data_IF_316443790420
#
_entry.id   IF_316443790420
#
_cell.length_a   1.000
_cell.length_b   1.000
_cell.length_c   1.000
_cell.angle_alpha   90.00
_cell.angle_beta   90.00
_cell.angle_gamma   90.00
#
_symmetry.space_group_name_H-M   'P 1'
#
loop_
_entity.id
_entity.type
_entity.pdbx_description
1 polymer ?
#
# COMPACT_ATOMS: atom_id res chain seq x y z
N UNK A 1 -32.04 26.47 18.32
CA UNK A 1 -32.21 27.38 16.85
C UNK A 1 -31.22 26.76 15.69
N UNK A 2 -30.17 26.15 16.02
CA UNK A 2 -29.74 25.50 14.90
C UNK A 2 -30.54 24.28 14.35
N UNK A 3 -31.38 23.10 15.02
CA UNK A 3 -32.20 22.28 14.94
C UNK A 3 -33.41 22.45 14.22
N UNK A 4 -33.64 23.72 14.50
CA UNK A 4 -35.22 24.36 14.09
C UNK A 4 -35.16 24.79 12.87
N UNK A 5 -33.99 25.70 12.11
CA UNK A 5 -33.25 26.04 10.94
C UNK A 5 -33.81 24.69 10.30
N UNK A 6 -32.48 23.54 10.21
CA UNK A 6 -32.03 22.40 10.08
C UNK A 6 -33.94 21.74 9.64
N UNK A 7 -35.21 21.75 10.25
CA UNK A 7 -36.46 20.91 9.94
C UNK A 7 -37.36 21.81 9.43
N UNK A 8 -37.05 23.32 9.18
CA UNK A 8 -37.55 23.77 8.16
C UNK A 8 -36.85 23.75 6.84
N UNK A 9 -36.16 23.22 6.60
CA UNK A 9 -35.08 23.12 5.21
C UNK A 9 -35.08 21.63 4.95
N UNK A 10 -35.56 21.16 5.62
CA UNK A 10 -36.06 19.57 5.23
C UNK A 10 -37.16 19.46 4.47
N UNK A 11 -37.94 20.63 5.15
CA UNK A 11 -39.39 20.72 4.68
C UNK A 11 -39.34 21.23 3.18
N UNK A 12 -38.52 22.40 2.95
CA UNK A 12 -38.59 22.75 1.68
C UNK A 12 -37.40 22.06 0.58
N UNK A 13 -36.92 21.40 0.87
CA UNK A 13 -36.16 20.41 -0.06
C UNK A 13 -36.72 19.13 -0.97
N UNK A 14 -38.16 18.50 0.11
CA UNK A 14 -39.06 17.68 -0.50
C UNK A 14 -39.90 18.27 -1.42
N UNK A 15 -39.94 19.58 -1.77
CA UNK A 15 -40.68 20.02 -2.46
C UNK A 15 -40.03 20.44 -4.15
N UNK A 16 -38.97 20.67 -4.48
CA UNK A 16 -38.05 20.59 -5.44
C UNK A 16 -37.52 19.71 -5.83
N UNK A 17 -37.67 18.80 -7.02
CA UNK A 17 -37.24 17.68 -7.49
C UNK A 17 -36.22 18.13 -8.26
N UNK A 18 -34.72 17.51 -8.45
CA UNK A 18 -34.06 17.88 -9.09
C UNK A 18 -33.18 19.55 -9.39
N UNK A 19 -32.10 19.72 -8.02
CA UNK A 19 -31.07 19.91 -8.30
C UNK A 19 -30.12 19.78 -7.20
N UNK A 20 -29.64 18.56 -6.88
CA UNK A 20 -29.12 18.53 -5.05
C UNK A 20 -27.92 19.26 -4.52
N UNK A 21 -27.32 19.59 -5.99
CA UNK A 21 -25.47 19.76 -5.56
C UNK A 21 -25.86 21.51 -5.20
N UNK A 22 -26.42 22.19 -6.39
CA UNK A 22 -26.74 23.57 -6.38
C UNK A 22 -27.22 24.07 -5.11
N UNK A 23 -28.38 23.44 -4.03
CA UNK A 23 -28.49 23.57 -3.59
C UNK A 23 -27.67 23.64 -1.89
N UNK A 24 -27.05 23.26 -2.04
CA UNK A 24 -26.23 22.54 -1.09
C UNK A 24 -25.05 23.99 -1.01
N UNK A 25 -24.27 23.92 -1.97
CA UNK A 25 -23.32 24.93 -2.40
C UNK A 25 -23.74 26.54 -1.44
N UNK A 26 -24.76 26.65 -2.01
CA UNK A 26 -25.44 28.34 -1.48
C UNK A 26 -25.81 28.29 -0.50
N UNK A 27 -25.95 27.30 0.62
CA UNK A 27 -26.72 27.25 1.85
C UNK A 27 -25.46 27.42 2.67
N UNK A 28 -24.40 26.65 1.70
CA UNK A 28 -22.96 26.39 2.51
C UNK A 28 -22.21 27.59 2.60
N UNK A 29 -22.21 28.54 1.55
CA UNK A 29 -21.46 29.44 1.32
C UNK A 29 -22.43 30.81 2.53
N UNK A 30 -23.50 30.93 2.11
CA UNK A 30 -24.23 31.58 2.95
C UNK A 30 -24.13 31.72 4.65
N UNK A 31 -23.89 30.08 4.80
CA UNK A 31 -23.36 30.36 6.55
C UNK A 31 -22.10 30.29 6.60
N UNK A 32 -21.02 30.28 5.48
CA UNK A 32 -19.92 30.78 5.67
C UNK A 32 -19.41 31.93 5.66
N UNK A 33 -20.42 32.85 4.85
CA UNK A 33 -20.03 34.55 5.18
C UNK A 33 -20.72 35.20 6.51
N UNK A 34 -22.35 34.31 7.34
CA UNK A 34 -22.60 34.33 8.02
C UNK A 34 -22.19 34.18 9.59
N UNK A 35 -21.49 33.14 9.45
CA UNK A 35 -20.78 32.50 11.20
C UNK A 35 -19.33 32.06 10.83
N UNK A 36 -18.81 32.34 11.56
CA UNK A 36 -17.15 32.09 11.54
C UNK A 36 -17.33 30.47 11.24
N UNK A 37 -17.29 30.10 10.72
CA UNK A 37 -17.93 29.05 9.92
C UNK A 37 -16.43 28.03 9.98
N UNK A 38 -16.65 27.28 10.45
CA UNK A 38 -15.28 26.14 10.70
C UNK A 38 -14.69 25.17 8.96
N UNK A 39 -13.48 25.39 9.21
CA UNK A 39 -12.69 25.30 7.92
C UNK A 39 -12.94 23.50 7.84
N UNK A 40 -12.95 22.94 9.20
CA UNK A 40 -13.55 21.72 9.62
C UNK A 40 -14.67 21.35 8.21
N UNK A 41 -15.71 22.15 8.15
CA UNK A 41 -16.92 21.68 7.02
C UNK A 41 -16.56 21.78 6.02
N UNK A 42 -15.97 22.46 5.28
CA UNK A 42 -15.21 22.53 4.42
C UNK A 42 -14.10 21.33 3.71
N UNK A 43 -13.48 21.13 4.87
CA UNK A 43 -12.45 20.11 5.02
C UNK A 43 -13.86 18.71 4.37
N UNK A 44 -14.68 18.43 5.55
CA UNK A 44 -15.39 17.41 5.24
C UNK A 44 -16.49 17.35 4.16
N UNK A 45 -16.58 18.41 3.39
CA UNK A 45 -16.68 18.62 2.00
C UNK A 45 -15.76 18.13 1.02
N UNK A 46 -14.65 18.73 1.43
CA UNK A 46 -13.40 17.81 0.22
C UNK A 46 -13.48 16.41 0.74
N UNK A 47 -13.76 16.02 1.77
CA UNK A 47 -13.56 14.40 2.12
C UNK A 47 -14.33 13.62 1.32
N UNK A 48 -15.80 14.25 0.85
CA UNK A 48 -17.32 13.31 0.21
C UNK A 48 -17.58 14.13 -0.83
N UNK A 49 -17.53 15.12 -1.40
CA UNK A 49 -17.60 15.55 -2.53
C UNK A 49 -16.79 16.13 -3.99
N UNK A 50 -16.07 15.75 -5.08
CA UNK A 50 -15.70 16.53 -5.94
C UNK A 50 -14.67 16.24 -6.83
N UNK A 51 -14.29 15.02 -6.08
CA UNK A 51 -13.70 13.83 -7.06
C UNK A 51 -13.77 13.95 -8.29
N UNK A 52 -13.11 14.03 -9.71
CA UNK A 52 -13.12 13.23 -10.83
C UNK A 52 -13.68 11.36 -10.49
N UNK A 53 -14.23 10.57 -11.04
CA UNK A 53 -14.02 8.95 -10.99
C UNK A 53 -12.45 8.56 -10.96
N UNK A 54 -11.56 9.29 -11.90
CA UNK A 54 -10.47 9.06 -12.04
C UNK A 54 -9.21 8.94 -10.68
N UNK A 55 -9.78 9.97 -9.70
CA UNK A 55 -8.80 10.14 -8.37
C UNK A 55 -9.71 9.34 -7.46
N UNK A 56 -10.85 9.27 -7.39
CA UNK A 56 -11.66 8.23 -6.63
C UNK A 56 -10.75 6.97 -6.96
N UNK A 57 -10.61 6.45 -8.08
CA UNK A 57 -10.52 4.84 -8.47
C UNK A 57 -9.12 4.81 -7.84
N UNK A 58 -7.90 5.87 -8.14
CA UNK A 58 -6.54 5.95 -7.74
C UNK A 58 -6.90 5.72 -6.18
N UNK A 59 -7.31 6.02 -5.22
CA UNK A 59 -7.67 6.39 -3.84
C UNK A 59 -7.92 5.11 -3.47
N UNK A 60 -9.08 5.03 -3.96
CA UNK A 60 -9.22 3.36 -3.70
C UNK A 60 -8.57 1.92 -4.43
N UNK A 61 -7.59 2.21 -5.18
CA UNK A 61 -6.80 1.03 -5.43
C UNK A 61 -5.68 1.38 -4.24
N UNK A 62 -4.91 2.58 -3.99
CA UNK A 62 -3.83 2.74 -3.34
C UNK A 62 -4.56 1.98 -1.49
N UNK A 63 -5.87 2.10 -1.67
CA UNK A 63 -6.31 1.70 -0.36
C UNK A 63 -6.22 0.21 -0.51
N UNK A 64 -6.62 -0.21 -1.54
CA UNK A 64 -6.98 -1.66 -1.87
C UNK A 64 -5.16 -2.46 -1.47
N UNK A 65 -4.55 -2.10 -2.00
CA UNK A 65 -3.10 -2.40 -1.76
C UNK A 65 -2.70 -2.20 -0.55
N UNK A 66 -2.55 -1.16 0.73
CA UNK A 66 -2.30 -0.85 1.82
C UNK A 66 -3.28 -2.20 2.94
N UNK A 67 -4.30 -2.21 2.55
CA UNK A 67 -5.30 -3.38 2.82
C UNK A 67 -4.61 -4.76 3.44
N UNK A 68 -4.23 -4.87 1.72
CA UNK A 68 -3.00 -6.09 1.33
C UNK A 68 -2.56 -6.55 1.96
N UNK A 69 -1.62 -5.33 2.17
CA UNK A 69 0.04 -5.08 2.54
C UNK A 69 -0.47 -5.67 4.38
N UNK A 70 -1.41 -4.66 5.18
CA UNK A 70 -1.27 -4.93 6.60
C UNK A 70 -1.94 -6.31 6.83
N UNK A 71 -2.82 -7.18 5.61
CA UNK A 71 -3.26 -8.40 6.09
C UNK A 71 -1.99 -9.51 6.06
N UNK A 72 -1.19 -9.27 5.28
CA UNK A 72 0.29 -9.99 5.14
C UNK A 72 0.65 -9.76 6.36
N UNK A 73 0.48 -8.48 6.80
CA UNK A 73 1.83 -8.32 8.02
C UNK A 73 1.18 -8.69 9.73
N UNK A 74 -0.21 -8.39 9.16
CA UNK A 74 -0.80 -8.90 10.65
C UNK A 74 -0.88 -10.62 10.98
N UNK A 75 -0.99 -11.11 9.55
CA UNK A 75 -1.25 -12.81 9.41
C UNK A 75 0.29 -13.14 9.53
N UNK A 76 1.57 -12.80 9.14
CA UNK A 76 2.77 -13.13 9.40
C UNK A 76 2.85 -13.31 11.01
N UNK A 77 2.89 -12.14 11.30
CA UNK A 77 2.82 -11.70 13.00
C UNK A 77 2.05 -12.59 13.78
N UNK A 78 0.92 -12.88 13.18
CA UNK A 78 -0.04 -14.09 13.97
C UNK A 78 1.15 -15.45 13.93
N UNK A 79 1.35 -15.91 12.77
CA UNK A 79 1.81 -17.50 12.49
C UNK A 79 3.84 -16.82 13.27
N UNK A 80 3.99 -15.74 13.80
CA UNK A 80 5.44 -15.62 14.22
C UNK A 80 4.88 -15.64 15.64
N UNK A 81 4.19 -15.41 15.99
CA UNK A 81 3.41 -15.21 17.68
C UNK A 81 3.42 -16.66 17.86
N UNK A 82 2.42 -17.13 17.17
CA UNK A 82 1.63 -18.45 17.33
C UNK A 82 3.30 -19.73 17.74
N UNK A 83 4.17 -19.88 16.59
CA UNK A 83 5.04 -20.54 16.92
C UNK A 83 6.20 -20.14 17.81
N UNK A 84 6.39 -18.85 18.58
CA UNK A 84 7.15 -18.76 19.99
C UNK A 84 5.79 -19.07 21.18
N UNK A 85 4.71 -19.28 20.76
CA UNK A 85 3.67 -20.02 21.91
C UNK A 85 4.10 -21.30 22.04
N UNK A 86 3.99 -22.00 20.61
CA UNK A 86 3.99 -23.36 20.38
C UNK A 86 5.41 -24.11 20.87
N UNK A 87 6.10 -23.46 20.56
CA UNK A 87 7.74 -23.58 20.98
C UNK A 87 8.19 -23.66 22.62
N UNK A 88 7.50 -22.20 23.38
CA UNK A 88 7.75 -22.31 24.43
C UNK A 88 6.86 -23.36 25.53
N UNK A 89 5.59 -23.82 24.91
CA UNK A 89 4.93 -25.03 25.40
C UNK A 89 5.94 -26.06 25.66
N UNK A 90 6.34 -26.32 24.03
CA UNK A 90 6.93 -28.00 24.05
C UNK A 90 7.82 -27.89 24.68
N UNK A 91 8.63 -26.85 24.94
CA UNK A 91 9.95 -27.01 25.90
C UNK A 91 9.81 -26.79 27.61
N UNK A 92 8.84 -26.77 27.72
CA UNK A 92 8.22 -26.63 29.15
C UNK A 92 7.46 -28.43 29.39
N UNK A 93 7.16 -28.74 28.72
CA UNK A 93 6.53 -30.49 28.56
C UNK A 93 8.07 -30.93 28.48
N UNK A 94 8.62 -30.65 27.80
CA UNK A 94 10.21 -31.49 27.61
C UNK A 94 10.98 -31.38 28.86
N UNK A 95 11.14 -29.89 29.91
CA UNK A 95 11.73 -30.01 31.62
C UNK A 95 10.70 -30.78 32.10
N UNK A 96 9.16 -30.62 32.40
CA UNK A 96 8.45 -31.62 33.33
C UNK A 96 8.84 -33.23 32.48
N UNK A 97 8.93 -33.82 31.30
CA UNK A 97 9.51 -34.64 30.87
C UNK A 97 10.80 -35.27 31.38
N UNK A 98 11.77 -34.54 31.61
CA UNK A 98 13.10 -34.43 32.13
C UNK A 98 13.03 -34.46 33.72
N UNK A 99 12.19 -34.05 34.69
CA UNK A 99 11.76 -34.44 35.74
C UNK A 99 11.87 -35.48 36.35
N UNK A 100 10.61 -36.41 35.13
CA UNK A 100 9.70 -37.26 35.48
C UNK A 100 10.74 -38.37 35.36
N UNK A 101 11.51 -38.74 33.69
CA UNK A 101 12.61 -39.31 33.47
C UNK A 101 13.63 -39.30 34.94
N UNK A 102 13.71 -38.20 35.56
CA UNK A 102 15.25 -38.19 36.30
C UNK A 102 14.38 -38.81 37.68
N UNK A 103 13.03 -38.82 37.62
CA UNK A 103 12.73 -39.59 39.17
C UNK A 103 12.28 -40.85 38.42
N UNK A 104 12.03 -41.66 38.14
CA UNK A 104 11.98 -42.61 37.79
C UNK A 104 13.34 -43.18 37.60
N UNK A 105 14.79 -42.57 37.18
CA UNK A 105 15.65 -42.80 37.25
C UNK A 105 16.26 -43.39 38.59
N UNK A 106 16.30 -42.51 39.70
CA UNK A 106 16.45 -42.26 41.21
C UNK A 106 15.55 -43.42 41.66
N UNK A 107 14.81 -43.85 41.57
CA UNK A 107 13.52 -44.89 41.84
C UNK A 107 14.05 -46.07 41.57
N UNK A 108 14.46 -46.44 40.30
CA UNK A 108 14.92 -47.72 39.69
C UNK A 108 16.35 -47.84 40.46
N UNK A 109 17.64 -46.80 40.05
CA UNK A 109 18.99 -46.90 40.75
C UNK A 109 18.50 -47.09 42.45
N UNK A 110 17.64 -46.80 42.87
CA UNK A 110 17.48 -47.01 44.72
C UNK A 110 17.38 -48.66 45.09
N UNK A 111 16.43 -48.93 44.29
CA UNK A 111 15.76 -50.16 44.47
C UNK A 111 16.56 -51.30 43.50
N UNK A 112 17.45 -51.24 43.03
CA UNK A 112 18.36 -52.56 41.93
C UNK A 112 19.29 -52.41 43.39
N UNK A 113 19.38 -53.71 43.42
CA UNK A 113 20.84 -54.61 43.81
C UNK A 113 21.26 -55.05 42.61
N UNK A 114 22.81 -54.93 43.46
CA UNK A 114 24.07 -55.27 42.16
C UNK A 114 25.43 -54.06 42.73
N UNK A 115 26.34 -54.17 41.96
CA UNK A 115 26.98 -53.32 41.42
C UNK A 115 26.53 -51.91 40.94
N UNK A 116 27.53 -51.05 41.05
CA UNK A 116 27.03 -49.38 40.52
C UNK A 116 26.96 -50.14 38.96
N UNK A 117 27.41 -50.05 38.12
CA UNK A 117 27.34 -50.35 36.60
C UNK A 117 25.82 -51.19 36.32
N UNK A 118 25.72 -52.14 37.22
CA UNK A 118 23.94 -53.04 36.93
C UNK A 118 23.15 -52.11 37.42
N UNK A 119 22.90 -50.75 38.40
CA UNK A 119 22.22 -50.28 39.24
C UNK A 119 22.17 -49.15 37.69
N UNK A 120 22.96 -48.35 37.51
CA UNK A 120 23.15 -47.31 36.28
C UNK A 120 22.13 -47.21 35.11
N UNK A 121 22.87 -48.55 34.89
CA UNK A 121 22.51 -49.30 33.25
C UNK A 121 21.07 -50.14 33.49
N UNK A 122 20.66 -49.76 34.38
CA UNK A 122 19.03 -50.47 34.77
C UNK A 122 18.28 -49.04 34.58
N UNK A 123 18.76 -48.41 35.57
CA UNK A 123 18.29 -47.06 35.45
C UNK A 123 18.07 -46.16 34.66
N UNK A 124 18.87 -45.89 33.73
CA UNK A 124 18.86 -45.57 32.43
C UNK A 124 18.20 -46.14 31.54
N UNK A 125 18.09 -47.08 31.20
CA UNK A 125 17.20 -48.61 30.22
C UNK A 125 15.95 -48.14 30.77
N UNK A 126 15.36 -47.92 32.46
CA UNK A 126 14.28 -47.22 32.50
C UNK A 126 13.63 -45.99 31.92
N UNK A 127 14.49 -45.18 32.63
CA UNK A 127 14.30 -43.61 33.11
C UNK A 127 14.10 -43.09 31.01
N UNK A 128 14.81 -44.23 30.37
CA UNK A 128 15.16 -43.44 28.84
C UNK A 128 15.15 -41.76 28.28
N UNK A 129 16.10 -41.21 29.09
CA UNK A 129 16.63 -39.81 29.07
C UNK A 129 16.47 -39.61 27.58
N UNK A 130 17.44 -40.45 26.81
CA UNK A 130 17.84 -39.99 25.41
C UNK A 130 16.51 -40.31 24.53
N UNK A 131 15.21 -41.26 24.93
CA UNK A 131 14.23 -41.11 24.05
C UNK A 131 13.95 -40.17 24.18
N UNK A 132 13.48 -39.42 25.19
CA UNK A 132 12.46 -38.22 26.38
C UNK A 132 13.50 -37.21 24.94
N UNK A 133 14.89 -37.17 25.03
CA UNK A 133 15.54 -35.87 24.42
C UNK A 133 15.24 -36.17 22.83
N UNK A 134 15.02 -36.70 22.30
CA UNK A 134 15.14 -37.44 21.00
C UNK A 134 13.52 -37.22 20.37
N UNK A 135 12.78 -37.81 21.41
CA UNK A 135 11.22 -37.07 20.83
C UNK A 135 11.00 -35.49 20.66
N UNK A 136 11.43 -34.88 21.94
CA UNK A 136 11.27 -33.75 22.15
C UNK A 136 12.27 -33.01 20.75
N UNK A 137 13.01 -33.06 20.20
CA UNK A 137 14.23 -32.66 19.10
C UNK A 137 13.63 -32.86 18.31
N UNK A 138 13.05 -33.71 17.73
CA UNK A 138 12.16 -34.41 16.55
C UNK A 138 11.33 -33.30 16.33
N UNK A 139 9.93 -33.20 17.63
CA UNK A 139 8.91 -32.21 18.27
C UNK A 139 9.60 -31.04 17.83
N UNK A 140 10.57 -30.33 17.57
CA UNK A 140 10.84 -29.06 18.10
C UNK A 140 11.64 -29.10 16.31
N UNK A 141 11.97 -29.73 15.69
CA UNK A 141 12.28 -30.03 14.30
C UNK A 141 10.98 -29.63 13.16
N UNK A 142 10.27 -30.65 13.51
CA UNK A 142 9.15 -30.74 12.77
C UNK A 142 8.09 -29.54 13.22
N UNK A 143 8.00 -29.01 14.34
CA UNK A 143 6.89 -27.17 14.49
C UNK A 143 8.09 -26.48 13.60
N UNK A 144 9.11 -26.52 13.92
CA UNK A 144 9.59 -25.60 12.67
C UNK A 144 9.74 -25.73 11.38
N UNK A 145 10.13 -26.70 10.90
CA UNK A 145 9.64 -26.97 9.48
C UNK A 145 8.11 -26.35 9.07
N UNK A 146 6.91 -27.31 9.70
CA UNK A 146 5.94 -26.67 9.82
C UNK A 146 5.51 -25.06 9.63
N UNK A 147 5.89 -24.64 10.58
CA UNK A 147 5.70 -22.69 10.61
C UNK A 147 6.43 -21.92 9.51
N UNK A 148 7.59 -22.88 8.69
CA UNK A 148 8.59 -22.53 7.95
C UNK A 148 7.83 -22.67 6.33
N UNK A 149 6.78 -23.86 6.42
CA UNK A 149 6.20 -23.97 4.90
C UNK A 149 4.61 -23.32 5.25
N UNK A 150 3.95 -22.86 6.19
CA UNK A 150 3.06 -22.30 6.28
C UNK A 150 3.46 -20.50 6.17
N UNK A 151 4.47 -20.48 6.08
CA UNK A 151 5.16 -18.57 5.93
C UNK A 151 4.68 -18.84 4.84
N UNK A 152 6.00 -19.84 4.16
CA UNK A 152 6.19 -20.09 2.44
C UNK A 152 4.52 -19.52 1.67
N UNK A 153 4.09 -20.78 1.89
CA UNK A 153 2.80 -20.98 1.23
C UNK A 153 1.38 -19.96 1.33
N UNK A 154 1.87 -18.71 2.59
CA UNK A 154 1.41 -17.77 2.74
C UNK A 154 1.69 -16.68 2.06
N UNK A 155 3.39 -16.56 2.03
CA UNK A 155 4.07 -15.44 1.32
C UNK A 155 3.40 -15.49 -0.25
N UNK A 156 4.01 -16.80 -0.82
CA UNK A 156 3.78 -17.36 -2.26
C UNK A 156 2.06 -16.14 -2.55
N UNK A 157 0.93 -17.30 -1.38
CA UNK A 157 -0.45 -16.40 -1.78
C UNK A 157 -0.29 -15.16 -2.09
N UNK A 158 0.05 -14.32 -0.86
CA UNK A 158 -0.03 -12.63 -0.57
C UNK A 158 0.60 -12.12 -2.32
N UNK A 159 1.84 -12.73 -2.89
CA UNK A 159 2.85 -12.58 -3.68
C UNK A 159 1.55 -12.99 -5.01
N UNK A 160 1.29 -13.79 -5.03
CA UNK A 160 0.13 -13.88 -6.53
C UNK A 160 -0.95 -13.17 -6.65
N UNK A 161 -1.39 -12.80 -4.68
CA UNK A 161 -2.97 -11.99 -4.57
C UNK A 161 -2.64 -10.47 -4.94
N UNK A 162 -1.17 -9.75 -5.11
CA UNK A 162 -0.87 -8.54 -5.22
C UNK A 162 -0.76 -8.46 -6.84
N UNK A 163 0.18 -9.54 -7.34
CA UNK A 163 -0.13 -9.17 -8.75
C UNK A 163 -1.85 -9.12 -9.62
N UNK A 164 -2.79 -9.79 -8.86
CA UNK A 164 -3.80 -10.52 -9.46
C UNK A 164 -4.54 -9.26 -9.54
N UNK A 165 -4.78 -8.28 -8.38
CA UNK A 165 -4.65 -6.88 -7.63
C UNK A 165 -4.49 -6.26 -8.96
N UNK A 166 -3.48 -6.11 -9.07
CA UNK A 166 -2.48 -5.42 -9.98
C UNK A 166 -3.26 -4.95 -11.45
N UNK A 167 -3.10 -6.50 -12.01
CA UNK A 167 -3.96 -6.90 -13.20
C UNK A 167 -5.35 -6.28 -13.09
N UNK A 168 -5.98 -6.91 -12.32
CA UNK A 168 -7.68 -6.14 -12.30
C UNK A 168 -7.73 -4.73 -12.40
N UNK A 169 -7.04 -4.37 -11.41
CA UNK A 169 -7.20 -2.84 -11.58
C UNK A 169 -6.37 -1.93 -12.66
N UNK A 170 -5.56 -2.61 -13.02
CA UNK A 170 -5.24 -1.64 -14.67
C UNK A 170 -6.54 -1.94 -15.72
N UNK A 171 -6.96 -2.77 -16.00
CA UNK A 171 -7.93 -3.69 -16.70
C UNK A 171 -9.20 -2.46 -16.51
N UNK A 172 -9.79 -2.31 -15.65
CA UNK A 172 -10.32 -1.57 -14.93
C UNK A 172 -10.32 -0.17 -15.26
N UNK A 173 -8.95 0.75 -14.73
CA UNK A 173 -8.09 1.95 -15.09
C UNK A 173 -8.53 1.88 -16.78
N UNK A 174 -8.16 0.88 -17.95
CA UNK A 174 -8.25 1.06 -19.00
C UNK A 174 -9.52 0.77 -19.67
N UNK A 175 -10.54 0.40 -18.56
CA UNK A 175 -11.97 0.92 -19.18
C UNK A 175 -12.79 1.79 -18.83
N UNK A 176 -12.20 2.56 -17.64
CA UNK A 176 -12.52 4.26 -17.11
C UNK A 176 -12.06 4.95 -17.85
N UNK A 177 -10.19 4.90 -18.04
CA UNK A 177 -10.26 5.79 -19.57
C UNK A 177 -10.91 5.62 -21.06
N UNK A 178 -10.75 4.40 -21.15
CA UNK A 178 -12.06 4.21 -22.82
C UNK A 178 -12.62 5.00 -22.71
N UNK A 179 -13.69 5.22 -21.83
CA UNK A 179 -15.07 6.61 -21.67
C UNK A 179 -14.79 7.63 -21.35
N UNK A 180 -13.46 7.72 -20.38
CA UNK A 180 -12.74 9.44 -20.36
C UNK A 180 -12.61 9.83 -21.58
N UNK A 181 -11.89 9.28 -22.35
CA UNK A 181 -11.81 9.73 -23.56
C UNK A 181 -12.05 9.17 -24.76
N UNK A 182 -13.38 8.65 -24.49
CA UNK A 182 -14.18 8.69 -25.82
C UNK A 182 -13.67 7.77 -26.91
N UNK A 183 -12.91 6.58 -26.89
CA UNK A 183 -12.57 6.03 -27.42
C UNK A 183 -12.93 5.15 -27.64
N UNK A 184 -13.25 4.65 -28.97
CA UNK A 184 -13.99 3.45 -30.00
C UNK A 184 -12.94 1.99 -29.26
N UNK A 185 -11.59 1.71 -29.64
CA UNK A 185 -11.06 0.86 -29.29
C UNK A 185 -11.13 0.20 -28.22
N UNK A 186 -11.48 -0.31 -27.73
CA UNK A 186 -11.22 -1.57 -26.31
C UNK A 186 -10.07 -1.99 -25.65
N UNK A 187 -9.78 -2.05 -24.54
CA UNK A 187 -8.34 -3.06 -24.10
C UNK A 187 -8.87 -4.36 -25.03
N UNK A 188 -10.03 -5.60 -25.00
CA UNK A 188 -10.01 -6.64 -26.19
C UNK A 188 -9.70 -6.44 -27.36
N UNK A 189 -9.76 -5.32 -27.97
CA UNK A 189 -9.32 -5.31 -29.28
C UNK A 189 -8.12 -5.63 -29.58
N UNK A 190 -7.37 -5.37 -28.62
CA UNK A 190 -5.38 -5.86 -28.55
C UNK A 190 -4.85 -6.72 -27.46
N UNK A 191 -5.72 -7.21 -27.14
CA UNK A 191 -5.73 -8.20 -25.84
C UNK A 191 -4.64 -9.35 -26.19
N UNK A 192 -3.52 -9.61 -26.04
CA UNK A 192 -2.81 -10.78 -26.44
C UNK A 192 -2.56 -12.17 -24.87
N UNK A 193 -1.99 -12.89 -25.43
CA UNK A 193 -1.64 -13.77 -24.22
C UNK A 193 -0.94 -13.63 -22.77
N UNK A 194 -0.29 -12.21 -23.02
CA UNK A 194 0.71 -10.93 -21.96
C UNK A 194 -0.49 -10.07 -21.13
N UNK A 195 -1.69 -10.24 -20.36
CA UNK A 195 -2.55 -9.58 -20.37
C UNK A 195 -2.04 -8.07 -19.43
N UNK A 196 -1.07 -8.35 -18.88
CA UNK A 196 0.11 -6.61 -18.39
C UNK A 196 0.38 -6.05 -19.63
N UNK A 197 1.46 -6.45 -20.55
CA UNK A 197 1.86 -6.10 -21.83
C UNK A 197 0.19 -5.30 -22.58
N UNK A 198 -0.51 -6.09 -22.52
CA UNK A 198 -1.60 -5.56 -23.21
C UNK A 198 -1.94 -4.42 -23.15
N UNK A 199 -2.29 -4.15 -21.13
CA UNK A 199 -2.95 -3.13 -20.83
C UNK A 199 -2.22 -1.59 -20.97
N UNK A 200 -0.60 -2.63 -20.83
CA UNK A 200 0.41 -1.22 -20.97
C UNK A 200 0.48 -0.56 -22.67
N UNK A 201 0.15 -1.39 -23.46
CA UNK A 201 0.13 -1.28 -24.86
C UNK A 201 -1.36 -0.09 -25.20
N UNK A 202 -2.28 -0.64 -24.44
CA UNK A 202 -3.77 0.27 -24.65
C UNK A 202 -3.21 1.67 -23.74
N UNK A 203 -2.44 1.66 -22.33
CA UNK A 203 -1.73 2.53 -22.37
C UNK A 203 -1.65 3.82 -23.19
N UNK A 204 -0.13 3.11 -23.58
CA UNK A 204 0.58 3.62 -24.41
C UNK A 204 0.38 4.13 -26.11
N UNK A 205 -0.13 3.06 -26.45
CA UNK A 205 -0.63 3.21 -27.96
C UNK A 205 -1.69 3.79 -28.31
N UNK A 206 -3.07 3.34 -27.60
CA UNK A 206 -4.57 3.61 -27.71
C UNK A 206 -4.46 5.25 -26.86
N UNK A 207 -4.47 5.28 -25.99
CA UNK A 207 -4.65 6.29 -24.82
C UNK A 207 -3.51 7.24 -25.25
N UNK A 208 -1.99 6.97 -25.84
CA UNK A 208 -0.84 7.95 -25.51
C UNK A 208 -1.08 8.57 -25.00
N UNK A 209 -0.60 7.97 -23.73
CA UNK A 209 -0.06 8.24 -22.18
C UNK A 209 1.59 7.72 -22.34
N UNK A 210 2.58 9.01 -22.37
CA UNK A 210 3.77 8.52 -22.29
C UNK A 210 3.93 7.84 -20.53
N UNK A 211 4.34 6.65 -20.82
CA UNK A 211 4.94 6.15 -19.61
C UNK A 211 6.63 5.61 -19.49
N UNK A 212 7.19 6.97 -20.72
CA UNK A 212 9.13 6.61 -20.01
C UNK A 212 9.23 6.46 -18.86
N UNK A 213 8.65 7.38 -18.01
CA UNK A 213 9.07 7.21 -16.05
C UNK A 213 8.55 5.99 -15.52
N UNK A 214 7.02 5.37 -16.25
CA UNK A 214 6.75 3.99 -15.67
C UNK A 214 7.94 2.86 -16.18
N UNK A 215 8.48 3.04 -17.41
CA UNK A 215 9.35 1.57 -17.81
C UNK A 215 10.60 1.07 -16.68
N UNK A 216 11.19 1.62 -15.66
CA UNK A 216 11.90 1.55 -14.09
C UNK A 216 11.21 0.32 -13.45
N UNK A 217 10.09 0.42 -13.68
CA UNK A 217 8.89 -0.07 -12.65
C UNK A 217 8.16 -1.67 -13.29
N UNK A 218 7.70 -1.33 -14.29
CA UNK A 218 7.39 -2.27 -15.89
C UNK A 218 8.40 -2.94 -15.94
N UNK A 219 9.57 -3.12 -15.81
CA UNK A 219 10.75 -4.11 -15.75
C UNK A 219 10.50 -4.67 -14.90
N UNK A 220 10.76 -4.31 -13.66
CA UNK A 220 10.50 -4.74 -12.09
C UNK A 220 9.07 -5.90 -12.33
N UNK A 221 8.09 -5.43 -12.36
CA UNK A 221 6.73 -6.23 -12.85
C UNK A 221 6.46 -7.21 -13.48
N UNK A 222 7.81 -6.81 -14.48
CA UNK A 222 7.88 -8.18 -16.02
C UNK A 222 8.54 -9.49 -15.02
N UNK A 223 9.28 -9.57 -13.89
CA UNK A 223 10.25 -9.97 -13.64
C UNK A 223 9.67 -10.54 -12.16
N UNK A 224 8.01 -9.50 -11.57
CA UNK A 224 7.65 -10.25 -10.88
C UNK A 224 6.43 -11.57 -11.41
N UNK A 225 6.13 -11.18 -12.60
CA UNK A 225 4.94 -11.65 -13.64
C UNK A 225 5.88 -12.97 -13.32
N UNK A 226 6.87 -13.38 -13.83
CA UNK A 226 7.48 -14.18 -14.35
C UNK A 226 7.69 -15.60 -12.76
N UNK A 227 7.85 -14.82 -11.81
CA UNK A 227 7.77 -15.62 -10.65
C UNK A 227 6.29 -15.67 -10.47
N UNK A 228 5.40 -15.27 -10.30
CA UNK A 228 4.04 -15.47 -10.46
C UNK A 228 3.70 -16.59 -11.14
N UNK A 229 3.67 -16.70 -12.90
CA UNK A 229 3.67 -17.63 -13.41
C UNK A 229 3.79 -19.51 -12.90
N UNK A 230 5.15 -18.84 -12.59
CA UNK A 230 5.88 -20.12 -12.02
C UNK A 230 5.04 -20.81 -10.69
N UNK A 231 5.02 -19.82 -9.63
CA UNK A 231 4.00 -20.43 -8.62
C UNK A 231 2.77 -21.07 -8.83
N UNK A 232 1.71 -20.22 -9.97
CA UNK A 232 0.45 -20.44 -10.09
C UNK A 232 0.50 -21.71 -10.99
N UNK A 233 1.25 -21.66 -11.78
CA UNK A 233 1.68 -23.12 -12.79
C UNK A 233 2.21 -24.12 -12.70
N UNK A 234 3.21 -24.37 -11.52
CA UNK A 234 4.44 -25.16 -11.60
C UNK A 234 4.44 -25.16 -10.03
N UNK A 235 3.89 -25.07 -9.13
CA UNK A 235 3.83 -24.70 -7.15
C UNK A 235 5.36 -23.91 -7.08
N UNK A 236 5.91 -23.35 -8.15
CA UNK A 236 7.27 -22.55 -7.63
C UNK A 236 8.41 -23.64 -8.28
N UNK A 237 8.26 -25.04 -9.16
CA UNK A 237 8.69 -25.54 -10.03
C UNK A 237 9.95 -24.86 -10.51
N UNK A 238 11.21 -25.03 -10.16
CA UNK A 238 12.23 -24.84 -11.66
C UNK A 238 13.29 -25.69 -11.81
N UNK A 239 13.73 -26.55 -13.13
CA UNK A 239 14.48 -27.32 -13.59
C UNK A 239 15.83 -26.96 -13.04
N UNK A 240 16.67 -28.16 -12.90
CA UNK A 240 17.99 -27.78 -12.23
C UNK A 240 19.37 -27.38 -13.38
N UNK A 241 18.53 -26.94 -14.87
CA UNK A 241 19.54 -25.96 -15.22
C UNK A 241 19.47 -24.70 -15.09
N UNK A 242 20.71 -23.75 -15.93
CA UNK A 242 20.94 -22.40 -15.43
C UNK A 242 19.51 -21.42 -16.00
N UNK A 243 18.97 -20.58 -14.66
CA UNK A 243 18.38 -19.96 -15.18
C UNK A 243 18.44 -18.24 -14.70
N UNK A 244 19.15 -17.46 -15.60
CA UNK A 244 19.83 -16.38 -15.79
C UNK A 244 19.23 -15.76 -14.92
N UNK A 245 17.53 -15.03 -15.27
CA UNK A 245 17.04 -14.22 -14.89
C UNK A 245 16.43 -14.97 -12.90
N UNK A 246 16.56 -15.88 -13.28
CA UNK A 246 15.94 -16.65 -11.63
C UNK A 246 16.87 -16.49 -10.83
N UNK A 247 18.52 -16.97 -11.28
CA UNK A 247 19.54 -16.44 -10.17
C UNK A 247 20.07 -15.35 -10.07
N UNK A 248 19.59 -14.01 -10.67
CA UNK A 248 19.37 -12.78 -10.96
C UNK A 248 18.71 -12.51 -9.75
N UNK A 249 17.59 -12.57 -9.60
CA UNK A 249 16.40 -12.66 -8.70
C UNK A 249 16.79 -13.22 -7.43
N UNK A 250 17.02 -13.88 -7.29
CA UNK A 250 17.61 -14.61 -5.98
C UNK A 250 18.43 -13.59 -5.55
N UNK A 251 19.52 -13.53 -5.97
CA UNK A 251 20.46 -12.66 -5.64
C UNK A 251 20.25 -11.34 -5.45
N UNK A 252 19.18 -10.63 -5.81
CA UNK A 252 18.75 -9.52 -5.66
C UNK A 252 17.92 -9.27 -4.70
N UNK A 253 17.29 -10.69 -4.29
CA UNK A 253 16.25 -10.40 -2.95
C UNK A 253 16.69 -10.46 -1.56
N UNK A 254 18.61 -10.67 -1.15
CA UNK A 254 19.16 -10.57 -0.14
C UNK A 254 19.05 -12.03 0.25
N UNK A 255 18.52 -12.79 -0.21
CA UNK A 255 17.94 -13.78 0.92
C UNK A 255 16.33 -13.77 1.16
N UNK A 256 15.81 -13.22 0.09
CA UNK A 256 14.10 -13.34 1.04
C UNK A 256 13.56 -14.35 -0.10
N UNK A 257 14.19 -14.38 -0.80
CA UNK A 257 14.08 -15.72 -1.98
C UNK A 257 15.26 -16.73 -2.10
N UNK A 258 14.58 -18.22 -1.75
CA UNK A 258 15.59 -19.23 -2.25
C UNK A 258 14.86 -19.94 -3.26
N UNK A 259 15.59 -21.31 -3.63
CA UNK A 259 15.82 -22.58 -4.37
C UNK A 259 15.90 -23.42 -3.28
N UNK A 260 15.12 -23.90 -2.96
CA UNK A 260 15.08 -25.99 -2.39
C UNK A 260 14.57 -26.91 -3.49
N UNK A 261 16.05 -27.81 -3.09
CA UNK A 261 16.05 -29.04 -4.18
C UNK A 261 15.80 -29.78 -2.63
N UNK A 262 15.13 -30.85 -3.68
CA UNK A 262 14.57 -32.35 -2.37
C UNK A 262 15.31 -33.39 -3.37
N UNK A 263 16.36 -33.95 -2.79
CA UNK A 263 16.65 -35.06 -4.07
C UNK A 263 15.77 -36.26 -3.50
N UNK A 264 15.24 -37.18 -5.01
CA UNK A 264 15.99 -36.93 -5.90
C UNK A 264 15.16 -36.29 -7.26
N UNK A 265 14.70 -35.29 -6.62
CA UNK A 265 13.75 -35.09 -7.73
C UNK A 265 14.33 -33.87 -8.35
N UNK A 266 13.99 -33.77 -9.85
CA UNK A 266 14.68 -33.53 -11.20
C UNK A 266 14.56 -31.55 -10.96
N UNK A 267 13.70 -31.05 -10.12
CA UNK A 267 14.14 -29.68 -9.89
C UNK A 267 13.77 -29.06 -8.74
N UNK A 268 13.91 -27.44 -8.62
CA UNK A 268 14.31 -26.48 -7.30
C UNK A 268 12.89 -26.51 -6.99
N UNK A 269 12.20 -26.01 -5.95
CA UNK A 269 11.41 -25.26 -5.31
C UNK A 269 11.62 -23.76 -4.95
N UNK A 270 11.15 -22.96 -5.50
CA UNK A 270 11.14 -21.28 -5.24
C UNK A 270 10.69 -21.48 -4.02
N UNK A 271 11.21 -21.07 -3.01
CA UNK A 271 10.68 -20.67 -1.64
C UNK A 271 10.98 -19.18 -1.49
N UNK A 272 9.68 -18.39 -0.63
CA UNK A 272 9.45 -16.96 -0.37
C UNK A 272 10.07 -17.09 1.58
N UNK A 273 11.25 -16.93 2.11
CA UNK A 273 11.46 -17.00 3.28
C UNK A 273 10.53 -16.29 4.37
N UNK A 274 10.98 -14.99 3.42
CA UNK A 274 10.80 -13.36 4.31
C UNK A 274 9.41 -12.92 3.41
N UNK A 275 8.55 -12.38 4.95
CA UNK A 275 7.11 -11.30 4.21
C UNK A 275 7.81 -10.19 3.39
N UNK A 276 8.95 -9.97 4.06
CA UNK A 276 9.91 -8.41 3.24
C UNK A 276 9.96 -8.31 2.04
N UNK A 277 10.05 -9.38 1.40
CA UNK A 277 10.34 -9.82 -0.25
C UNK A 277 8.59 -8.92 -1.00
N UNK A 278 7.41 -9.76 -0.14
CA UNK A 278 6.08 -9.67 -0.41
C UNK A 278 6.13 -8.05 -0.14
N UNK A 279 6.30 -7.42 0.67
CA UNK A 279 6.64 -6.01 0.91
C UNK A 279 6.74 -5.38 -0.28
N UNK A 280 8.22 -5.75 -0.49
CA UNK A 280 8.48 -4.93 -1.46
C UNK A 280 8.32 -5.09 -2.96
N UNK A 281 7.08 -5.68 -2.80
CA UNK A 281 6.39 -5.96 -4.46
C UNK A 281 5.07 -4.83 -3.82
N UNK A 282 4.36 -4.53 -3.26
CA UNK A 282 3.40 -3.78 -2.41
C UNK A 282 3.99 -2.40 -2.74
N UNK A 283 5.32 -2.16 -2.53
CA UNK A 283 6.01 -0.76 -2.52
C UNK A 283 5.94 -0.76 -3.94
N UNK A 284 6.35 -2.01 -5.09
CA UNK A 284 6.35 -1.59 -6.49
C UNK A 284 5.35 -0.94 -6.95
N UNK A 285 4.30 -1.79 -6.61
CA UNK A 285 2.88 -1.50 -6.93
C UNK A 285 2.60 0.35 -6.72
N UNK A 286 2.40 0.53 -5.37
CA UNK A 286 1.95 1.56 -5.32
C UNK A 286 3.07 2.73 -6.24
N UNK A 287 4.28 2.32 -5.62
CA UNK A 287 5.18 3.49 -6.67
C UNK A 287 5.17 4.02 -8.56
N UNK A 288 4.69 2.21 -8.91
CA UNK A 288 4.17 2.54 -10.42
C UNK A 288 2.88 3.01 -10.68
N UNK A 289 1.67 2.81 -9.41
CA UNK A 289 0.91 3.76 -9.47
C UNK A 289 0.71 4.89 -9.48
N UNK A 290 1.49 5.38 -8.87
CA UNK A 290 1.95 6.79 -8.48
C UNK A 290 2.16 7.78 -9.64
N UNK A 291 3.50 6.87 -10.36
CA UNK A 291 3.82 7.68 -11.77
C UNK A 291 2.97 7.21 -12.81
N UNK A 292 2.11 6.28 -12.71
CA UNK A 292 1.05 6.41 -13.74
C UNK A 292 -0.01 7.07 -13.67
N UNK A 293 -0.40 7.64 -12.80
CA UNK A 293 -1.11 9.15 -11.90
C UNK A 293 -0.51 10.07 -12.63
N UNK A 294 0.57 9.99 -12.02
CA UNK A 294 1.48 11.50 -12.91
C UNK A 294 1.16 11.35 -14.34
N UNK A 295 1.89 10.56 -14.86
CA UNK A 295 1.65 10.53 -16.65
C UNK A 295 0.15 10.92 -17.17
N UNK A 296 -0.82 10.11 -16.85
CA UNK A 296 -2.32 10.55 -16.96
C UNK A 296 -2.94 11.94 -16.57
N UNK A 297 -2.19 12.21 -15.51
CA UNK A 297 -2.40 13.94 -15.11
C UNK A 297 -1.77 15.15 -16.61
N UNK A 298 -0.64 14.62 -16.55
CA UNK A 298 0.08 14.99 -18.06
C UNK A 298 -0.93 15.46 -19.04
N UNK A 299 -1.28 13.67 -19.42
CA UNK A 299 -2.51 13.53 -20.27
C UNK A 299 -3.30 14.32 -20.24
N UNK A 300 -4.10 14.79 -19.06
CA UNK A 300 -5.16 15.44 -18.79
C UNK A 300 -5.02 16.38 -18.77
N UNK A 301 -3.83 17.48 -18.94
CA UNK A 301 -3.20 18.47 -18.49
C UNK A 301 -3.11 19.35 -17.37
N UNK A 302 -2.65 18.21 -16.61
CA UNK A 302 -2.48 18.59 -15.16
C UNK A 302 -4.53 18.76 -14.74
N UNK A 303 -4.88 18.74 -14.97
CA UNK A 303 -6.70 18.06 -14.75
C UNK A 303 -6.89 17.66 -13.52
N UNK A 304 -6.06 16.61 -12.84
CA UNK A 304 -6.45 16.09 -11.65
C UNK A 304 -6.04 16.75 -10.26
N UNK A 305 -4.68 17.03 -10.46
CA UNK A 305 -3.88 18.29 -9.87
C UNK A 305 -4.50 19.31 -9.23
N UNK A 306 -5.10 19.81 -10.78
CA UNK A 306 -6.07 20.91 -10.63
C UNK A 306 -7.26 21.06 -10.10
N UNK A 307 -7.95 20.09 -10.25
CA UNK A 307 -8.93 19.99 -9.22
C UNK A 307 -8.38 19.95 -7.79
N UNK A 308 -7.58 19.28 -7.33
CA UNK A 308 -7.13 19.89 -6.07
C UNK A 308 -6.82 20.90 -5.65
N UNK A 309 -5.91 21.81 -6.14
CA UNK A 309 -5.47 22.81 -6.08
C UNK A 309 -6.79 23.79 -5.88
N UNK A 310 -7.70 23.44 -6.97
CA UNK A 310 -8.62 24.49 -6.58
C UNK A 310 -9.95 24.31 -5.38
N UNK A 311 -10.04 22.89 -5.27
CA UNK A 311 -10.87 22.66 -3.77
C UNK A 311 -9.75 23.27 -2.34
N UNK A 312 -8.81 23.16 -3.08
CA UNK A 312 -7.83 24.13 -1.69
C UNK A 312 -8.27 25.36 -1.96
N UNK A 313 -8.09 26.33 -2.99
CA UNK A 313 -7.86 27.40 -3.23
C UNK A 313 -9.73 28.00 -3.68
N UNK A 314 -10.09 27.76 -3.55
CA UNK A 314 -11.67 28.11 -3.84
C UNK A 314 -12.52 28.82 -2.75
N UNK A 315 -11.60 28.47 -1.52
CA UNK A 315 -12.28 29.05 -0.18
C UNK A 315 -11.93 30.72 -0.62
N UNK A 316 -10.73 30.96 -1.23
CA UNK A 316 -10.49 32.88 -1.53
C UNK A 316 -11.34 33.13 -1.89
N UNK A 317 -12.06 32.54 -3.24
CA UNK A 317 -13.03 33.37 -4.04
C UNK A 317 -13.99 31.92 -4.35
N UNK A 318 -15.32 32.42 -4.62
CA UNK A 318 -16.22 31.19 -5.40
C UNK A 318 -15.62 31.09 -6.91
N UNK A 319 -15.43 32.03 -7.24
CA UNK A 319 -14.89 32.46 -8.77
C UNK A 319 -13.85 32.17 -9.37
N UNK A 320 -12.87 31.81 -7.87
CA UNK A 320 -11.51 31.25 -8.30
C UNK A 320 -10.95 30.73 -9.08
N UNK A 321 -10.56 30.15 -10.30
CA UNK A 321 -10.03 29.15 -10.58
C UNK A 321 -8.59 28.74 -10.63
N UNK A 322 -8.14 27.74 -10.95
CA UNK A 322 -6.59 27.50 -10.50
C UNK A 322 -5.91 27.08 -11.87
N UNK A 323 -4.83 27.61 -12.54
CA UNK A 323 -4.17 27.41 -13.82
C UNK A 323 -2.53 26.62 -13.37
N UNK A 324 -2.70 25.61 -13.77
CA UNK A 324 -1.16 25.28 -13.65
C UNK A 324 -0.39 25.84 -14.78
N UNK A 325 0.88 26.54 -14.09
CA UNK A 325 1.81 27.19 -15.09
C UNK A 325 3.14 26.39 -15.57
N UNK A 326 3.08 25.04 -15.11
CA UNK A 326 4.73 24.80 -14.65
C UNK A 326 4.29 23.10 -13.62
N UNK A 327 4.45 22.03 -14.14
CA UNK A 327 4.88 20.99 -13.70
C UNK A 327 6.59 20.66 -14.25
N UNK A 328 7.43 20.53 -12.83
CA UNK A 328 8.73 20.49 -13.53
C UNK A 328 9.23 19.01 -12.36
N UNK A 329 9.93 17.99 -12.32
CA UNK A 329 10.88 17.20 -11.82
C UNK A 329 11.91 18.33 -10.88
N UNK A 330 12.27 17.72 -9.48
CA UNK A 330 12.92 18.34 -8.55
C UNK A 330 13.69 16.72 -8.19
N UNK A 331 14.76 17.22 -7.14
CA UNK A 331 15.60 16.61 -6.53
C UNK A 331 15.03 15.44 -5.45
N UNK A 332 14.44 14.24 -6.05
CA UNK A 332 13.95 13.71 -5.12
C UNK A 332 12.33 13.40 -4.82
N UNK A 333 11.50 14.25 -5.93
CA UNK A 333 10.08 15.09 -5.87
C UNK A 333 9.57 15.84 -7.37
N UNK A 334 8.46 16.12 -6.95
CA UNK A 334 8.12 17.03 -8.12
C UNK A 334 7.59 18.53 -7.67
N UNK A 335 7.46 19.66 -8.44
CA UNK A 335 7.33 21.02 -8.04
C UNK A 335 6.28 21.36 -9.05
N UNK A 336 4.80 21.76 -8.54
CA UNK A 336 3.87 22.27 -9.40
C UNK A 336 4.13 23.39 -9.32
N UNK A 337 3.80 24.58 -10.49
CA UNK A 337 3.59 26.08 -10.05
C UNK A 337 1.82 26.40 -10.57
N UNK A 338 1.55 27.03 -10.02
CA UNK A 338 0.37 27.27 -10.18
C UNK A 338 0.00 28.97 -9.94
N UNK A 339 -1.51 29.42 -10.78
CA UNK A 339 -2.01 30.18 -10.28
C UNK A 339 -3.38 30.64 -9.99
N UNK A 340 -3.80 31.23 -9.07
CA UNK A 340 -5.12 31.46 -8.47
C UNK A 340 -5.39 32.43 -9.24
N UNK A 341 -6.39 32.12 -10.04
CA UNK A 341 -7.21 33.67 -11.20
C UNK A 341 -8.54 33.85 -10.70
N UNK A 342 -9.22 35.18 -11.13
CA UNK A 342 -10.30 35.61 -10.95
C UNK A 342 -10.74 36.30 -12.52
N UNK A 343 -11.26 35.54 -13.17
CA UNK A 343 -11.45 36.17 -14.62
C UNK A 343 -10.46 36.49 -15.49
N UNK A 344 -9.96 37.16 -15.43
CA UNK A 344 -8.41 37.90 -16.18
C UNK A 344 -7.33 37.85 -14.91
N UNK A 345 -7.87 38.65 -13.92
CA UNK A 345 -6.97 38.78 -12.60
C UNK A 345 -6.28 37.60 -11.96
N UNK A 346 -4.95 37.71 -11.68
CA UNK A 346 -4.24 36.66 -10.79
C UNK A 346 -4.78 37.42 -9.22
N UNK A 347 -5.15 36.73 -8.47
CA UNK A 347 -5.24 36.52 -6.95
C UNK A 347 -3.73 36.33 -6.31
N UNK A 348 -2.88 35.09 -6.70
CA UNK A 348 -1.78 35.19 -6.25
C UNK A 348 -1.40 33.99 -7.13
N UNK A 349 -0.07 33.49 -7.08
CA UNK A 349 0.98 32.51 -7.39
C UNK A 349 1.02 31.64 -6.35
N UNK A 350 1.78 30.63 -6.57
CA UNK A 350 2.25 29.87 -5.88
C UNK A 350 2.99 28.44 -6.55
N UNK A 351 3.73 27.66 -5.41
CA UNK A 351 4.84 26.55 -5.26
C UNK A 351 3.97 25.44 -4.50
N UNK A 352 3.69 24.47 -4.78
CA UNK A 352 3.73 23.09 -4.18
C UNK A 352 5.08 22.23 -5.14
N UNK A 353 5.82 21.93 -3.89
CA UNK A 353 6.77 20.94 -3.82
C UNK A 353 6.28 19.95 -2.90
N UNK A 354 6.17 18.67 -3.85
CA UNK A 354 6.74 17.19 -2.70
C UNK A 354 7.63 16.41 -3.32
N UNK A 355 8.49 15.98 -2.01
CA UNK A 355 9.73 15.54 -2.08
C UNK A 355 9.73 14.50 -0.94
N UNK A 356 10.38 13.65 -1.15
CA UNK A 356 10.24 12.50 -0.27
C UNK A 356 11.43 13.22 1.06
N UNK A 357 11.18 12.63 2.07
CA UNK A 357 11.85 12.48 3.27
C UNK A 357 12.09 11.86 4.46
N UNK A 358 12.53 12.32 5.60
CA UNK A 358 12.87 11.37 7.24
C UNK A 358 10.83 11.14 7.42
N UNK A 359 10.76 11.96 7.79
CA UNK A 359 9.38 12.28 8.17
C UNK A 359 8.54 13.32 7.51
N UNK A 360 6.83 12.70 7.77
CA UNK A 360 6.07 13.54 6.79
C UNK A 360 5.84 15.02 7.65
N UNK A 361 6.09 15.92 6.77
CA UNK A 361 6.46 17.41 6.95
C UNK A 361 5.77 18.29 5.83
N UNK A 362 4.80 19.24 6.49
CA UNK A 362 3.84 20.42 6.02
C UNK A 362 4.82 21.55 5.89
N UNK A 363 5.13 22.24 5.01
CA UNK A 363 5.72 23.81 5.43
C UNK A 363 5.15 24.69 4.62
N UNK A 364 4.15 25.83 5.18
CA UNK A 364 3.52 26.79 4.37
C UNK A 364 3.82 27.92 4.77
N UNK A 365 4.43 28.56 3.26
CA UNK A 365 4.92 29.71 3.37
C UNK A 365 4.25 30.72 2.92
N UNK A 366 3.63 31.51 3.77
CA UNK A 366 2.47 32.80 2.99
C UNK A 366 3.34 33.55 2.49
N UNK A 367 3.87 34.61 1.61
CA UNK A 367 4.34 36.14 1.17
C UNK A 367 2.92 37.07 0.67
N UNK A 368 2.22 36.74 0.94
CA UNK A 368 0.75 37.51 1.10
C UNK A 368 0.35 37.86 2.22
N UNK A 369 1.48 38.52 3.43
CA UNK A 369 0.69 38.74 4.72
C UNK A 369 -0.46 39.55 5.34
N UNK A 370 -1.13 40.28 4.47
CA UNK A 370 -2.53 40.87 4.66
C UNK A 370 -3.74 40.25 4.00
N UNK A 371 -3.53 39.02 3.16
CA UNK A 371 -4.64 38.02 3.31
C UNK A 371 -5.24 37.57 3.91
N UNK A 372 -5.96 37.88 4.35
CA UNK A 372 -6.64 37.23 6.44
C UNK A 372 -7.36 35.68 5.56
N UNK A 373 -7.68 35.51 4.91
CA UNK A 373 -8.17 34.46 4.84
C UNK A 373 -7.44 33.22 4.27
N UNK A 374 -6.15 33.69 3.30
CA UNK A 374 -5.17 32.39 2.74
C UNK A 374 -4.46 32.44 4.53
N UNK A 375 -4.55 33.65 5.04
CA UNK A 375 -3.83 33.21 6.21
C UNK A 375 -4.81 32.50 7.43
N UNK A 376 -5.69 32.29 7.53
CA UNK A 376 -6.69 31.11 8.06
C UNK A 376 -6.50 29.70 7.41
N UNK A 377 -6.52 29.59 6.20
CA UNK A 377 -6.16 28.26 5.64
C UNK A 377 -4.92 27.71 6.02
N UNK A 378 -3.88 28.36 5.98
CA UNK A 378 -2.41 28.26 6.33
C UNK A 378 -2.10 27.51 7.70
N UNK A 379 -3.15 28.65 8.90
CA UNK A 379 -3.15 27.99 9.68
C UNK A 379 -3.78 26.99 10.15
N UNK A 380 -5.05 26.05 9.34
CA UNK A 380 -6.10 25.24 9.57
C UNK A 380 -4.81 24.10 8.92
N UNK A 381 -3.94 24.70 7.99
CA UNK A 381 -3.31 22.92 7.34
C UNK A 381 -2.09 22.99 8.46
N UNK A 382 -1.54 23.62 8.89
CA UNK A 382 -0.70 23.65 9.99
C UNK A 382 -1.29 22.54 10.77
N UNK A 383 -2.02 23.07 11.72
CA UNK A 383 -2.66 22.43 12.89
C UNK A 383 -3.46 20.64 12.37
N UNK A 384 -3.39 20.83 11.07
CA UNK A 384 -4.53 19.65 10.32
C UNK A 384 -2.97 19.25 9.40
N UNK A 385 -1.84 18.85 9.53
CA UNK A 385 -1.19 18.50 8.34
C UNK A 385 -1.55 17.17 7.93
N UNK A 386 -1.80 15.84 8.63
CA UNK A 386 -2.34 14.36 8.36
C UNK A 386 -3.23 14.57 7.62
N UNK A 387 -4.39 15.40 7.53
CA UNK A 387 -5.31 15.47 6.07
C UNK A 387 -5.54 16.38 5.00
N UNK A 388 -4.17 17.03 5.26
CA UNK A 388 -3.49 17.17 3.88
C UNK A 388 -3.07 16.47 3.66
N UNK A 389 -2.48 15.50 3.77
CA UNK A 389 -1.50 14.22 3.07
C UNK A 389 -2.64 13.26 2.93
N UNK A 390 -3.51 12.74 3.44
CA UNK A 390 -4.54 11.91 3.67
C UNK A 390 -5.65 11.63 2.36
N UNK A 391 -6.11 12.94 2.58
CA UNK A 391 -7.51 13.44 1.62
C UNK A 391 -6.80 14.54 0.20
N UNK A 392 -6.01 15.21 0.71
CA UNK A 392 -5.61 16.29 -0.50
C UNK A 392 -4.33 14.93 -1.34
N UNK A 393 -3.48 15.28 -0.91
CA UNK A 393 -2.67 14.69 -1.61
C UNK A 393 -2.33 13.11 -1.79
N UNK A 394 -2.80 12.30 -1.20
CA UNK A 394 -2.77 10.79 -1.00
C UNK A 394 -2.92 10.21 -2.37
N UNK A 395 -3.19 10.46 -3.48
CA UNK A 395 -3.20 10.27 -4.93
C UNK A 395 -1.61 10.27 -5.51
N UNK A 396 -0.80 11.43 -5.06
CA UNK A 396 0.03 12.04 -6.33
C UNK A 396 1.04 11.94 -4.98
N UNK A 397 0.97 11.35 -3.96
CA UNK A 397 2.80 11.09 -3.13
C UNK A 397 3.20 9.46 -3.01
N UNK A 398 3.98 9.05 -3.03
CA UNK A 398 4.23 7.69 -2.44
C UNK A 398 4.82 7.34 -0.81
N UNK A 399 3.31 6.55 -0.73
CA UNK A 399 3.12 6.56 0.75
C UNK A 399 4.01 5.80 1.56
N UNK A 400 4.99 5.28 1.05
CA UNK A 400 5.86 4.25 2.03
C UNK A 400 7.29 5.08 2.07
N UNK A 401 6.81 6.17 1.71
CA UNK A 401 8.07 7.20 2.17
C UNK A 401 7.95 8.37 2.54
N UNK A 402 8.12 8.78 3.66
CA UNK A 402 7.67 9.84 4.34
C UNK A 402 7.95 11.35 3.27
N UNK A 403 6.83 12.02 3.40
CA UNK A 403 6.55 13.13 2.77
C UNK A 403 7.08 14.66 3.23
N UNK A 404 7.86 15.11 2.55
CA UNK A 404 7.74 16.73 2.64
C UNK A 404 7.16 17.68 1.34
N UNK A 405 6.07 18.15 1.72
CA UNK A 405 5.23 18.91 1.33
C UNK A 405 5.54 20.40 1.47
N UNK A 406 5.83 21.57 0.46
CA UNK A 406 5.96 22.87 0.50
C UNK A 406 5.15 23.59 -0.18
N UNK A 407 3.95 24.25 0.36
CA UNK A 407 3.12 25.24 -0.10
C UNK A 407 3.99 26.56 0.19
N UNK A 408 4.53 27.14 -1.07
CA UNK A 408 4.60 28.50 -0.80
C UNK A 408 3.46 29.43 -1.94
N UNK A 409 2.94 30.21 -0.98
CA UNK A 409 1.39 31.42 -1.68
C UNK A 409 2.39 32.72 -1.76
N UNK A 410 2.33 33.23 -3.08
CA UNK A 410 3.23 34.59 -3.40
C UNK A 410 2.79 35.72 -4.20
N UNK A 411 2.47 36.97 -4.13
CA UNK A 411 2.28 37.84 -4.87
C UNK A 411 2.23 37.66 -6.81
N UNK A 412 1.47 37.89 -7.65
CA UNK A 412 1.66 37.93 -8.93
C UNK A 412 2.66 39.03 -9.62
#
# INVERSE_FOLDING_TARGET
MIQRSLVSLKRSSLKYGEDRTGNLTFIIYYLMMVYDFDISVLMYLMDRGGGSDLLHFFKELINKIQIQRRHAETTTDLYRREYVTRLSELREKRETAHAEAKKIYDEVYAATDGDENEKWSQAIMEADPNGVDNHFNLEEVTLEMTYKEMADHFNKSSFVIVYALLENELRRLCGILKTEFGKRLSLQDIESKDYLQSMINYLDKVLEIELNVCQPYLTKIKQVQFLRNKIMHAAGEFPLNDQPLLDQLIKDSHGNLYLQHYEPLPYRLLKIKKVEYVYQQYDLLLDFIHELLWCLDTKLQHALIREKLLLLFHFLDEQADVVITQLKPVKKGREVSFSVVKGNDTILDGTLTLTTAKKDSLHLNNQLADHYLLGRLMAYLDENQQSFFDDFLQPFYKMNHPLRAELTCYPH
#
